data_IF_369015438781
#
_entry.id   IF_369015438781
#
_cell.length_a   1.000
_cell.length_b   1.000
_cell.length_c   1.000
_cell.angle_alpha   90.00
_cell.angle_beta   90.00
_cell.angle_gamma   90.00
#
_symmetry.space_group_name_H-M   'P 1'
#
loop_
_entity.id
_entity.type
_entity.pdbx_description
1 polymer ?
#
# COMPACT_ATOMS: atom_id res chain seq x y z
N UNK A 1 -25.53 -10.08 19.92
CA UNK A 1 -25.42 -11.17 19.58
C UNK A 1 -24.50 -11.60 18.78
N UNK A 2 -23.16 -11.54 18.92
CA UNK A 2 -21.97 -11.29 17.83
C UNK A 2 -21.28 -12.42 17.86
N UNK A 3 -21.71 -13.59 17.35
CA UNK A 3 -20.83 -14.92 17.10
C UNK A 3 -21.48 -15.80 15.41
N UNK A 4 -20.63 -14.97 14.73
CA UNK A 4 -20.48 -15.40 13.46
C UNK A 4 -18.64 -15.35 13.40
N UNK A 5 -17.74 -15.75 13.25
CA UNK A 5 -16.61 -15.65 12.74
C UNK A 5 -17.25 -15.31 11.09
N UNK A 6 -16.84 -13.99 10.54
CA UNK A 6 -17.00 -13.44 9.37
C UNK A 6 -15.46 -14.31 8.69
N UNK A 7 -15.59 -14.90 7.51
CA UNK A 7 -15.08 -15.45 7.17
C UNK A 7 -13.71 -14.65 6.47
N UNK A 8 -12.04 -14.90 5.87
CA UNK A 8 -11.37 -14.26 5.81
C UNK A 8 -12.00 -13.46 4.49
N UNK A 9 -12.37 -13.97 3.54
CA UNK A 9 -13.41 -13.59 2.19
C UNK A 9 -14.34 -12.50 2.68
N UNK A 10 -15.38 -13.28 3.64
CA UNK A 10 -15.90 -11.91 4.04
C UNK A 10 -15.38 -10.42 4.56
N UNK A 11 -14.33 -10.85 5.51
CA UNK A 11 -13.83 -9.50 5.99
C UNK A 11 -13.01 -8.71 5.02
N UNK A 12 -12.39 -9.28 3.87
CA UNK A 12 -11.83 -8.80 2.86
C UNK A 12 -12.73 -7.98 2.09
N UNK A 13 -13.84 -8.10 1.82
CA UNK A 13 -14.82 -7.36 1.44
C UNK A 13 -15.28 -6.45 2.50
N UNK A 14 -15.74 -6.86 3.61
CA UNK A 14 -15.92 -5.88 4.34
C UNK A 14 -14.58 -4.60 4.66
N UNK A 15 -13.67 -4.75 5.00
CA UNK A 15 -12.38 -3.68 5.05
C UNK A 15 -12.46 -2.99 3.52
N UNK A 16 -12.36 -3.41 2.64
CA UNK A 16 -12.46 -2.83 1.25
C UNK A 16 -13.67 -1.61 1.40
N UNK A 17 -14.93 -2.14 1.29
CA UNK A 17 -16.24 -1.40 1.49
C UNK A 17 -15.89 -0.18 2.55
N UNK A 18 -15.62 -0.46 3.67
CA UNK A 18 -15.36 0.66 5.08
C UNK A 18 -14.54 1.58 4.55
N UNK A 19 -12.82 1.03 3.69
CA UNK A 19 -12.04 2.21 3.31
C UNK A 19 -12.83 2.76 2.05
N UNK A 20 -13.85 2.42 1.03
CA UNK A 20 -13.99 3.22 0.02
C UNK A 20 -15.17 3.99 0.93
N UNK A 21 -16.00 3.70 1.84
CA UNK A 21 -16.87 4.90 2.98
C UNK A 21 -16.35 6.01 3.49
N UNK A 22 -15.32 5.19 4.43
CA UNK A 22 -14.62 6.03 5.67
C UNK A 22 -13.19 6.41 5.25
N UNK A 23 -12.97 6.56 4.04
CA UNK A 23 -11.42 6.47 2.89
C UNK A 23 -10.02 6.04 3.46
N UNK A 24 -8.78 7.52 3.80
CA UNK A 24 -7.95 7.11 4.57
C UNK A 24 -8.31 7.38 6.41
N UNK A 25 -9.61 7.42 6.85
CA UNK A 25 -9.79 8.11 7.97
C UNK A 25 -9.21 6.43 9.34
N UNK A 26 -8.12 6.90 10.01
CA UNK A 26 -7.71 5.94 11.02
C UNK A 26 -8.59 5.72 12.33
N UNK A 27 -9.69 6.54 12.83
CA UNK A 27 -10.63 6.74 13.76
C UNK A 27 -11.26 5.53 13.83
N UNK A 28 -11.48 5.22 12.63
CA UNK A 28 -12.91 4.25 11.88
C UNK A 28 -11.84 3.04 11.23
N UNK A 29 -10.71 2.80 10.94
CA UNK A 29 -10.26 2.00 10.22
C UNK A 29 -9.44 1.32 11.50
N UNK A 30 -8.47 1.62 11.92
CA UNK A 30 -7.87 0.82 12.78
C UNK A 30 -8.56 0.52 13.86
N UNK A 31 -9.61 0.68 14.26
CA UNK A 31 -10.65 -0.47 15.38
C UNK A 31 -10.56 -1.98 14.17
N UNK A 32 -11.24 -2.00 13.15
CA UNK A 32 -11.54 -2.79 12.19
C UNK A 32 -9.96 -3.95 12.00
N UNK A 33 -9.40 -3.22 12.02
CA UNK A 33 -7.28 -3.62 11.69
C UNK A 33 -7.76 -4.64 13.36
N UNK A 34 -7.49 -3.51 14.41
CA UNK A 34 -7.29 -4.42 15.63
C UNK A 34 -8.52 -5.50 15.78
N UNK A 35 -9.63 -5.52 15.28
CA UNK A 35 -10.71 -6.19 15.87
C UNK A 35 -10.68 -7.66 15.02
N UNK A 36 -9.42 -7.43 14.21
CA UNK A 36 -9.13 -8.70 13.35
C UNK A 36 -7.85 -9.15 12.64
N UNK A 37 -7.01 -8.79 13.34
CA UNK A 37 -5.36 -9.02 13.56
C UNK A 37 -5.52 -10.30 12.94
N UNK A 38 -6.07 -11.57 13.09
CA UNK A 38 -5.92 -12.79 13.05
C UNK A 38 -5.99 -13.39 11.72
N UNK A 39 -6.71 -12.52 10.68
CA UNK A 39 -6.90 -12.01 9.64
C UNK A 39 -6.04 -11.21 8.59
N UNK A 40 -5.45 -10.09 9.19
CA UNK A 40 -4.91 -9.64 8.50
C UNK A 40 -2.81 -10.35 8.35
N UNK A 41 -3.26 -11.30 7.58
CA UNK A 41 -1.83 -12.23 7.23
C UNK A 41 -1.19 -12.22 6.18
N UNK A 42 -0.64 -13.07 5.86
CA UNK A 42 0.40 -12.91 4.15
C UNK A 42 -0.68 -13.35 3.24
N UNK A 43 -2.01 -14.41 3.91
CA UNK A 43 -2.54 -14.86 2.65
C UNK A 43 -3.82 -13.50 2.42
N UNK A 44 -3.81 -12.59 3.20
CA UNK A 44 -4.43 -11.35 2.83
C UNK A 44 -4.00 -10.48 1.88
N UNK A 45 -2.22 -10.29 1.73
CA UNK A 45 -1.79 -9.83 0.72
C UNK A 45 -1.81 -11.09 -0.52
N UNK A 46 -1.88 -12.05 -0.07
CA UNK A 46 -2.27 -12.94 -1.74
C UNK A 46 -3.59 -12.43 -2.33
N UNK A 47 -4.42 -12.20 -1.38
CA UNK A 47 -5.97 -11.89 -1.93
C UNK A 47 -5.65 -9.96 -2.89
N UNK A 48 -5.14 -9.48 -1.71
CA UNK A 48 -5.04 -8.42 -2.75
C UNK A 48 -4.75 -8.13 -4.36
N UNK A 49 -3.14 -9.12 -4.09
CA UNK A 49 -2.73 -9.21 -5.68
C UNK A 49 -3.79 -9.69 -6.25
N UNK A 50 -4.55 -10.64 -6.23
CA UNK A 50 -5.76 -11.28 -7.03
C UNK A 50 -6.44 -10.14 -7.29
N UNK A 51 -6.38 -9.12 -6.76
CA UNK A 51 -7.17 -8.31 -7.71
C UNK A 51 -6.58 -7.32 -8.60
N UNK A 52 -5.21 -7.62 -9.14
CA UNK A 52 -4.91 -6.65 -10.08
C UNK A 52 -4.89 -7.60 -11.90
N UNK A 53 -5.64 -8.35 -12.13
CA UNK A 53 -6.43 -8.41 -13.28
C UNK A 53 -7.49 -7.63 -13.24
N UNK A 54 -8.71 -7.37 -12.02
CA UNK A 54 -9.64 -6.70 -12.16
C UNK A 54 -9.31 -4.89 -12.69
N UNK A 55 -8.22 -4.35 -12.15
CA UNK A 55 -7.39 -3.42 -11.93
C UNK A 55 -6.83 -3.27 -13.66
N UNK A 56 -6.69 -3.94 -14.41
CA UNK A 56 -6.05 -3.54 -15.76
C UNK A 56 -7.38 -3.73 -16.71
N UNK A 57 -8.52 -4.92 -16.43
CA UNK A 57 -9.55 -5.07 -17.33
C UNK A 57 -10.76 -4.65 -17.18
N UNK A 58 -10.82 -4.02 -16.01
CA UNK A 58 -11.90 -3.20 -16.01
C UNK A 58 -11.88 -1.77 -16.37
N UNK A 59 -12.86 -1.28 -16.36
CA UNK A 59 -13.22 0.55 -17.03
C UNK A 59 -12.44 1.65 -16.03
N UNK A 60 -12.24 2.69 -16.68
CA UNK A 60 -11.44 3.93 -15.91
C UNK A 60 -11.86 4.25 -14.37
N UNK A 61 -13.19 4.38 -14.06
CA UNK A 61 -13.73 4.76 -13.01
C UNK A 61 -13.31 3.24 -12.07
N UNK A 62 -13.63 2.02 -12.11
CA UNK A 62 -13.55 0.78 -11.32
C UNK A 62 -12.44 0.33 -11.15
N UNK A 63 -11.31 1.09 -12.02
CA UNK A 63 -10.10 0.71 -11.88
C UNK A 63 -9.23 1.77 -11.19
N UNK A 64 -9.97 3.14 -10.86
CA UNK A 64 -9.09 4.03 -10.06
C UNK A 64 -9.91 3.62 -8.81
N UNK A 65 -11.03 3.15 -8.59
CA UNK A 65 -11.51 2.82 -7.10
C UNK A 65 -11.08 1.98 -6.30
N UNK A 66 -10.26 1.14 -7.21
CA UNK A 66 -9.62 -0.57 -6.47
C UNK A 66 -8.41 -0.03 -6.74
N UNK A 67 -7.67 0.86 -6.93
CA UNK A 67 -6.17 1.08 -6.97
C UNK A 67 -6.43 2.47 -5.80
N UNK A 68 -7.52 3.65 -5.81
CA UNK A 68 -7.45 4.35 -4.70
C UNK A 68 -7.87 3.49 -3.14
N UNK A 69 -8.53 2.66 -3.24
CA UNK A 69 -9.15 1.69 -1.86
C UNK A 69 -7.64 0.85 -1.25
N UNK A 70 -7.23 0.09 -2.43
CA UNK A 70 -5.74 -0.48 -1.56
C UNK A 70 -4.50 0.58 -2.08
N UNK A 71 -4.63 1.54 -2.24
CA UNK A 71 -3.86 3.10 -1.62
C UNK A 71 -3.77 3.63 -0.91
N UNK A 72 -5.19 3.84 0.08
CA UNK A 72 -5.58 3.92 1.24
C UNK A 72 -5.12 2.48 2.87
N UNK A 73 -5.50 1.77 1.99
CA UNK A 73 -5.09 0.74 2.72
C UNK A 73 -3.95 0.30 3.52
N UNK A 74 -3.00 0.24 2.45
CA UNK A 74 -1.62 0.26 2.16
C UNK A 74 -0.85 1.54 3.06
N UNK A 75 -1.26 2.46 3.09
CA UNK A 75 -0.25 3.80 3.83
C UNK A 75 -1.08 3.29 5.46
N UNK A 76 -2.52 3.08 5.59
CA UNK A 76 -3.12 2.81 7.10
C UNK A 76 -2.45 1.97 7.36
N UNK A 77 -1.94 0.37 7.39
CA UNK A 77 -1.25 -0.84 7.59
C UNK A 77 0.09 -0.61 7.65
N UNK A 78 0.61 0.32 6.76
CA UNK A 78 2.11 0.42 6.86
C UNK A 78 2.43 1.07 8.60
N UNK A 79 1.72 2.26 8.77
CA UNK A 79 1.69 3.17 10.08
C UNK A 79 0.72 2.26 10.94
N UNK A 80 0.08 0.93 11.07
CA UNK A 80 -0.49 0.57 11.82
C UNK A 80 0.48 -0.12 12.96
N UNK A 81 0.47 0.10 14.08
CA UNK A 81 1.27 -0.76 15.36
C UNK A 81 1.15 -2.04 15.76
N UNK A 82 -0.26 -2.68 15.43
CA UNK A 82 -0.49 -3.63 15.98
C UNK A 82 -1.03 -4.87 15.25
N UNK A 83 -0.52 -6.47 15.81
CA UNK A 83 -0.94 -6.92 14.60
C UNK A 83 0.60 -7.89 14.33
N UNK A 84 1.18 -8.59 13.20
CA UNK A 84 2.32 -8.95 12.46
C UNK A 84 2.75 -8.10 11.70
N UNK A 85 3.82 -7.55 12.08
CA UNK A 85 4.44 -6.63 11.49
C UNK A 85 4.77 -7.05 9.99
N UNK A 86 5.68 -8.39 10.02
CA UNK A 86 5.59 -9.19 8.81
C UNK A 86 4.41 -8.98 7.64
N UNK A 87 3.23 -9.35 8.34
CA UNK A 87 2.12 -9.63 7.58
C UNK A 87 1.58 -8.04 7.14
N UNK A 88 1.88 -6.76 7.84
CA UNK A 88 1.43 -5.40 7.35
C UNK A 88 2.52 -5.09 6.33
N UNK A 89 3.51 -5.30 6.39
CA UNK A 89 4.46 -4.81 5.18
C UNK A 89 4.33 -5.63 4.29
N UNK A 90 3.82 -6.38 4.25
CA UNK A 90 3.42 -7.53 3.28
C UNK A 90 2.53 -7.08 2.15
N UNK A 91 1.03 -6.86 2.91
CA UNK A 91 0.15 -5.80 2.81
C UNK A 91 0.59 -4.85 2.33
N UNK A 92 0.58 -3.58 2.94
CA UNK A 92 1.18 -2.91 2.17
C UNK A 92 1.93 -2.32 0.65
N UNK A 93 3.07 -3.40 0.90
CA UNK A 93 3.67 -3.36 -0.28
C UNK A 93 3.02 -4.25 -1.56
N UNK A 94 1.76 -4.52 -1.71
CA UNK A 94 1.31 -5.56 -2.44
C UNK A 94 0.22 -4.48 -2.74
N UNK A 95 -0.26 -3.91 -2.02
CA UNK A 95 -1.63 -2.97 -2.06
C UNK A 95 -0.76 -1.56 -3.52
N UNK A 96 0.37 -1.15 -2.77
CA UNK A 96 1.24 -0.41 -3.47
C UNK A 96 1.25 -0.96 -4.62
N UNK A 97 1.89 -1.97 -5.29
CA UNK A 97 2.13 -2.64 -6.12
C UNK A 97 0.78 -2.56 -7.11
N UNK A 98 0.38 -2.93 -6.28
CA UNK A 98 -1.57 -3.25 -7.12
C UNK A 98 -1.86 -1.74 -7.67
N UNK A 99 -1.80 -0.79 -6.79
CA UNK A 99 -1.95 0.96 -7.37
C UNK A 99 -0.97 1.54 -7.89
N UNK A 100 -0.15 1.07 -8.24
CA UNK A 100 0.70 1.35 -9.38
C UNK A 100 0.30 0.99 -10.69
N UNK A 101 -0.32 -0.32 -10.89
CA UNK A 101 -1.23 -0.72 -12.04
C UNK A 101 -1.89 0.73 -12.97
N UNK A 102 -2.59 1.49 -11.73
CA UNK A 102 -3.30 2.10 -12.45
C UNK A 102 -2.74 3.71 -12.29
N UNK A 103 -1.90 4.04 -11.38
CA UNK A 103 -1.46 5.35 -11.02
C UNK A 103 0.05 5.20 -12.02
N UNK A 104 0.17 5.78 -13.19
CA UNK A 104 1.50 5.57 -13.72
C UNK A 104 2.83 6.54 -13.94
N UNK A 105 3.30 7.32 -14.17
CA UNK A 105 4.24 8.63 -14.30
C UNK A 105 3.82 8.95 -14.86
N UNK A 106 3.15 8.34 -16.36
CA UNK A 106 2.83 9.42 -17.64
C UNK A 106 1.49 9.85 -16.86
N UNK A 107 0.23 9.39 -16.54
CA UNK A 107 -0.94 10.13 -16.56
C UNK A 107 -1.31 10.17 -15.19
N UNK A 108 -0.61 10.12 -13.94
CA UNK A 108 -0.50 10.76 -12.44
C UNK A 108 1.05 10.55 -11.93
N UNK A 109 1.83 11.40 -12.21
CA UNK A 109 3.48 11.59 -11.97
C UNK A 109 3.44 11.56 -10.34
N UNK A 110 2.71 12.61 -9.92
CA UNK A 110 3.15 13.01 -8.29
C UNK A 110 2.52 11.91 -7.82
N UNK A 111 1.26 11.12 -8.11
CA UNK A 111 0.96 9.92 -7.07
C UNK A 111 1.90 8.81 -7.08
N UNK A 112 2.25 8.06 -8.16
CA UNK A 112 3.18 7.51 -8.91
C UNK A 112 4.87 7.56 -8.09
N UNK A 113 5.18 8.90 -7.84
CA UNK A 113 6.24 9.45 -7.19
C UNK A 113 5.91 8.68 -5.23
N UNK A 114 5.01 9.45 -5.09
CA UNK A 114 4.43 9.58 -3.66
C UNK A 114 4.33 7.26 -3.29
N UNK A 115 3.32 6.72 -4.32
CA UNK A 115 3.47 5.63 -3.94
C UNK A 115 5.09 4.87 -4.22
N UNK A 116 5.56 5.25 -5.30
CA UNK A 116 6.84 4.64 -5.24
C UNK A 116 7.73 4.90 -4.10
N UNK A 117 7.83 5.91 -3.40
CA UNK A 117 8.31 6.21 -2.18
C UNK A 117 7.80 5.52 -1.05
N UNK A 118 6.36 5.34 -0.73
CA UNK A 118 6.15 4.37 -0.06
C UNK A 118 6.54 2.97 -0.38
N UNK A 119 6.46 2.52 -1.56
CA UNK A 119 7.03 1.14 -1.75
C UNK A 119 8.16 0.22 -1.65
N UNK A 120 9.63 1.99 -1.54
CA UNK A 120 11.04 1.95 -1.04
C UNK A 120 10.88 1.51 0.40
N UNK A 121 9.72 2.03 1.14
CA UNK A 121 10.12 1.94 3.31
C UNK A 121 9.49 0.64 2.70
N UNK A 122 8.44 0.35 2.40
CA UNK A 122 8.16 -1.23 2.58
C UNK A 122 9.25 -2.03 2.21
N UNK A 123 9.89 -2.00 1.41
CA UNK A 123 11.60 -2.74 1.35
C UNK A 123 12.30 -2.74 2.24
N UNK A 124 12.55 -2.12 2.56
CA UNK A 124 12.90 -1.24 3.95
C UNK A 124 12.93 -2.08 5.13
N UNK A 125 11.84 -1.77 5.17
CA UNK A 125 11.27 -2.94 6.65
C UNK A 125 10.91 -3.62 6.80
N UNK A 126 11.01 -4.68 5.31
CA UNK A 126 10.87 -5.87 5.21
C UNK A 126 11.10 -7.12 6.14
N UNK A 127 11.18 -7.53 7.33
CA UNK A 127 12.23 -8.31 7.81
C UNK A 127 12.67 -10.07 7.30
N UNK A 128 12.02 -10.31 6.39
CA UNK A 128 12.00 -11.55 5.57
C UNK A 128 12.62 -11.68 4.41
N UNK A 129 13.04 -10.17 3.83
CA UNK A 129 13.69 -10.10 2.45
C UNK A 129 14.91 -10.21 2.78
N UNK A 130 15.81 -10.50 1.74
CA UNK A 130 17.14 -10.67 1.59
C UNK A 130 17.90 -8.85 1.87
N UNK A 131 18.96 -9.24 2.95
CA UNK A 131 19.21 -7.52 3.44
C UNK A 131 20.12 -6.77 1.69
N UNK A 132 20.74 -7.89 0.96
CA UNK A 132 20.77 -6.53 -0.17
C UNK A 132 20.07 -6.32 -1.20
N UNK A 133 18.73 -7.16 -1.78
CA UNK A 133 17.89 -7.10 -2.40
C UNK A 133 16.58 -5.97 -1.79
N UNK A 134 16.68 -6.30 -0.51
CA UNK A 134 15.40 -5.80 -0.25
C UNK A 134 16.35 -3.83 -0.32
N UNK A 135 17.44 -3.71 -0.35
CA UNK A 135 18.13 -2.37 -0.39
C UNK A 135 18.14 -2.00 -1.56
N UNK A 136 18.33 -2.71 -2.36
CA UNK A 136 18.47 -2.58 -4.40
C UNK A 136 17.01 -2.23 -4.55
N UNK A 137 15.94 -2.91 -4.38
CA UNK A 137 14.29 -2.25 -4.46
C UNK A 137 14.35 -1.47 -3.99
N UNK A 138 14.41 -0.87 -2.75
CA UNK A 138 14.04 0.49 -2.21
C UNK A 138 14.89 1.70 -2.91
N UNK A 139 16.27 1.03 -3.20
CA UNK A 139 17.22 2.61 -3.40
C UNK A 139 16.85 2.53 -5.38
N UNK A 140 15.73 1.52 -5.52
CA UNK A 140 15.59 2.29 -7.01
C UNK A 140 14.11 2.59 -6.89
N UNK A 141 13.49 1.95 -5.91
CA UNK A 141 11.56 3.24 -5.71
C UNK A 141 12.44 4.34 -5.65
N UNK A 142 13.58 5.08 -4.54
CA UNK A 142 13.95 6.53 -4.38
C UNK A 142 14.32 6.90 -5.17
N UNK A 143 15.29 6.56 -6.28
CA UNK A 143 15.79 6.98 -7.80
C UNK A 143 14.50 7.39 -8.96
N UNK A 144 13.86 6.03 -8.58
CA UNK A 144 11.96 6.55 -9.68
C UNK A 144 11.41 7.48 -9.32
N UNK A 145 11.06 7.58 -7.97
CA UNK A 145 10.70 9.18 -7.55
C UNK A 145 10.94 10.46 -7.50
N UNK A 146 12.67 10.56 -7.63
CA UNK A 146 13.70 11.56 -7.76
C UNK A 146 13.13 12.11 -9.42
N UNK A 147 12.54 10.77 -9.86
CA UNK A 147 12.87 11.80 -11.51
C UNK A 147 11.31 12.48 -11.84
N UNK A 148 10.47 12.10 -10.27
CA UNK A 148 9.63 13.29 -10.54
C UNK A 148 9.80 14.46 -9.70
N UNK A 149 9.55 13.97 -8.41
CA UNK A 149 10.33 15.47 -7.58
C UNK A 149 11.91 15.43 -7.40
N UNK A 150 11.96 16.64 -7.71
CA UNK A 150 12.82 17.08 -8.60
C UNK A 150 13.18 18.35 -7.48
N UNK A 151 14.88 18.40 -7.13
CA UNK A 151 15.44 19.79 -6.37
C UNK A 151 14.23 21.57 -6.92
N UNK A 152 13.79 21.24 -8.03
CA UNK A 152 13.11 22.17 -8.41
C UNK A 152 11.49 22.82 -8.75
N UNK A 153 11.36 21.40 -8.40
CA UNK A 153 9.56 20.72 -8.60
C UNK A 153 9.14 20.92 -7.30
N UNK A 154 9.95 20.29 -6.58
CA UNK A 154 9.12 19.52 -4.66
C UNK A 154 10.61 19.44 -3.93
N UNK A 155 11.21 20.52 -3.82
CA UNK A 155 12.71 20.31 -2.46
C UNK A 155 12.48 19.90 -1.55
N UNK A 156 11.36 19.72 -0.98
CA UNK A 156 11.19 19.58 0.24
C UNK A 156 11.50 17.32 0.49
N UNK A 157 10.32 17.06 -0.61
CA UNK A 157 10.09 15.98 -0.98
C UNK A 157 11.23 15.32 -1.60
N UNK A 158 11.84 16.37 -2.25
CA UNK A 158 13.56 15.87 -2.50
C UNK A 158 14.33 15.64 -2.15
N UNK A 159 14.54 16.27 -0.93
CA UNK A 159 15.24 15.84 0.15
C UNK A 159 15.04 15.21 1.22
N UNK A 160 13.60 14.61 1.28
CA UNK A 160 13.67 13.52 1.92
C UNK A 160 13.33 12.44 1.36
N UNK A 161 13.57 12.45 -0.17
CA UNK A 161 13.96 11.03 -0.23
C UNK A 161 15.51 11.12 -0.77
N UNK A 162 16.78 11.85 -0.77
CA UNK A 162 18.26 12.34 -0.57
C UNK A 162 18.36 11.29 1.23
N UNK A 163 17.44 12.06 1.98
CA UNK A 163 18.13 10.95 2.97
C UNK A 163 17.66 9.83 3.24
N UNK A 164 17.24 9.33 2.29
CA UNK A 164 16.47 7.77 2.21
C UNK A 164 17.64 7.06 1.50
N UNK A 165 18.54 7.99 0.81
CA UNK A 165 19.64 7.41 -0.40
C UNK A 165 20.78 7.37 0.23
N UNK A 166 21.27 8.42 1.39
CA UNK A 166 22.42 8.20 2.13
C UNK A 166 22.17 7.84 2.97
#
# INVERSE_FOLDING_TARGET
MNDLRETEEEFFVYLLNSLLEYQQNPQIIYPIFQANLDKLTVDFAQRLRAVEPQIRDSSPEESHTLAIVLLWLSNLILEFPLGDKTANIAIAKTGYQCALIFYTRETNPLAWAEITVNLGITYEEDPQADPVQKWEEAINCYQKASQVFTRTTNPERWASIQDNLG
#
